data_IF_467976671189
#
_entry.id   IF_467976671189
#
_cell.length_a   1.000
_cell.length_b   1.000
_cell.length_c   1.000
_cell.angle_alpha   90.00
_cell.angle_beta   90.00
_cell.angle_gamma   90.00
#
_symmetry.space_group_name_H-M   'P 1'
#
loop_
_entity.id
_entity.type
_entity.pdbx_description
1 polymer ?
#
# COMPACT_ATOMS: atom_id res chain seq x y z
N UNK A 1 41.05 0.06 17.80
CA UNK A 1 40.22 0.71 17.42
C UNK A 1 39.32 -0.22 16.51
N UNK A 2 38.06 0.67 16.81
CA UNK A 2 36.78 0.72 16.13
C UNK A 2 35.95 -0.98 16.16
N UNK A 3 34.60 -1.16 16.99
CA UNK A 3 34.20 -2.25 16.96
C UNK A 3 33.12 -2.53 15.77
N UNK A 4 32.99 -3.60 15.38
CA UNK A 4 31.77 -4.44 14.52
C UNK A 4 30.22 -3.66 15.02
N UNK A 5 29.95 -3.01 13.87
CA UNK A 5 28.24 -2.62 14.25
C UNK A 5 27.32 -3.37 14.41
N UNK A 6 27.30 -3.97 15.17
CA UNK A 6 25.98 -5.31 15.69
C UNK A 6 24.68 -4.51 14.84
N UNK A 7 24.29 -5.02 13.75
CA UNK A 7 22.36 -5.12 13.39
C UNK A 7 21.74 -5.20 14.50
N UNK A 8 21.32 -4.82 15.43
CA UNK A 8 20.38 -4.78 16.44
C UNK A 8 19.27 -5.65 15.96
N UNK A 9 19.29 -6.94 16.28
CA UNK A 9 18.54 -8.37 16.12
C UNK A 9 17.35 -7.06 16.74
N UNK A 10 16.12 -6.89 15.90
CA UNK A 10 14.34 -6.68 16.36
C UNK A 10 13.84 -7.58 17.78
N UNK A 11 14.27 -6.59 19.05
CA UNK A 11 13.57 -7.04 19.95
C UNK A 11 11.72 -7.68 19.44
N UNK A 12 12.01 -8.79 20.52
CA UNK A 12 10.81 -9.52 20.12
C UNK A 12 9.57 -9.01 19.97
N UNK A 13 9.13 -8.58 18.68
CA UNK A 13 7.46 -8.14 17.79
C UNK A 13 6.68 -9.01 17.69
N UNK A 14 5.73 -8.96 18.85
CA UNK A 14 4.64 -9.78 18.66
C UNK A 14 4.37 -8.76 17.47
N UNK A 15 3.08 -10.25 16.19
CA UNK A 15 3.05 -9.85 15.65
C UNK A 15 1.17 -9.89 15.49
N UNK A 16 0.79 -8.72 15.35
CA UNK A 16 -0.13 -8.69 15.21
C UNK A 16 -1.47 -8.47 13.46
N UNK A 17 -2.12 -9.24 13.59
CA UNK A 17 -2.63 -9.01 12.53
C UNK A 17 -4.07 -8.95 12.58
N UNK A 18 -3.73 -7.27 13.13
CA UNK A 18 -5.32 -6.36 12.81
C UNK A 18 -4.79 -5.07 12.97
N UNK A 19 -5.78 -4.26 11.90
CA UNK A 19 -5.51 -3.19 11.53
C UNK A 19 -5.45 -2.24 12.64
N UNK A 20 -4.92 -0.54 12.74
CA UNK A 20 -4.96 -0.10 13.60
C UNK A 20 -5.57 0.57 13.95
N UNK A 21 -5.46 1.25 14.93
CA UNK A 21 -6.82 1.75 15.85
C UNK A 21 -7.57 2.45 14.88
N UNK A 22 -8.83 2.07 14.70
CA UNK A 22 -9.69 2.80 13.55
C UNK A 22 -10.70 4.02 15.15
N UNK A 23 -10.31 4.84 14.80
CA UNK A 23 -10.91 5.92 16.04
C UNK A 23 -12.49 6.38 15.68
N UNK A 24 -12.77 6.41 14.21
CA UNK A 24 -14.01 6.88 13.60
C UNK A 24 -15.36 5.91 13.34
N UNK A 25 -14.93 4.71 12.79
CA UNK A 25 -15.52 3.46 13.09
C UNK A 25 -15.67 2.56 14.02
N UNK A 26 -16.24 2.98 15.45
CA UNK A 26 -16.22 2.15 16.37
C UNK A 26 -16.90 0.68 16.14
N UNK A 27 -15.99 -0.36 16.31
CA UNK A 27 -16.07 -1.69 15.75
C UNK A 27 -15.17 -2.86 16.38
N UNK A 28 -15.61 -4.27 16.63
CA UNK A 28 -14.69 -5.18 16.99
C UNK A 28 -13.40 -5.06 16.31
N UNK A 29 -11.86 -5.59 16.85
CA UNK A 29 -11.10 -5.98 15.99
C UNK A 29 -10.78 -6.53 14.63
N UNK A 30 -10.98 -6.25 13.72
CA UNK A 30 -10.78 -6.91 12.52
C UNK A 30 -9.53 -7.30 12.23
N UNK A 31 -9.13 -8.49 11.40
CA UNK A 31 -7.81 -8.74 10.81
C UNK A 31 -8.24 -9.13 9.34
N UNK A 32 -6.79 -9.13 8.87
CA UNK A 32 -6.74 -9.39 8.12
C UNK A 32 -6.67 -10.47 7.10
N UNK A 33 -8.04 -10.86 6.12
CA UNK A 33 -8.48 -11.90 5.54
C UNK A 33 -8.00 -12.33 4.67
N UNK A 34 -6.87 -12.25 4.71
CA UNK A 34 -6.16 -12.75 3.39
C UNK A 34 -5.93 -11.48 2.45
N UNK A 35 -5.87 -12.04 0.88
CA UNK A 35 -5.61 -10.64 -0.36
C UNK A 35 -6.89 -11.38 -1.32
N UNK A 36 -6.60 -10.07 -1.78
CA UNK A 36 -7.55 -9.98 -3.02
C UNK A 36 -6.70 -10.08 -4.28
N UNK A 37 -7.33 -10.68 -5.40
CA UNK A 37 -6.41 -10.48 -6.85
C UNK A 37 -7.04 -9.35 -7.37
N UNK A 38 -6.43 -8.61 -8.59
CA UNK A 38 -7.05 -7.25 -9.31
C UNK A 38 -7.90 -8.14 -9.54
N UNK A 39 -7.93 -8.97 -10.34
CA UNK A 39 -9.36 -9.76 -11.01
C UNK A 39 -10.45 -9.88 -10.14
N UNK A 40 -10.08 -9.89 -8.80
CA UNK A 40 -11.35 -9.54 -7.93
C UNK A 40 -12.02 -7.84 -7.41
N UNK A 41 -11.14 -7.26 -7.75
CA UNK A 41 -11.16 -5.52 -7.37
C UNK A 41 -12.03 -5.09 -8.66
N UNK A 42 -13.69 -4.58 -8.20
CA UNK A 42 -13.89 -3.50 -9.24
C UNK A 42 -13.55 -1.80 -8.89
N UNK A 43 -14.04 -1.40 -10.08
CA UNK A 43 -13.92 -0.12 -10.00
C UNK A 43 -15.19 0.23 -8.82
N UNK A 44 -15.50 1.45 -8.46
CA UNK A 44 -16.11 2.34 -7.91
C UNK A 44 -16.16 1.56 -6.26
N UNK A 45 -15.62 0.26 -5.84
CA UNK A 45 -15.07 -0.62 -4.81
C UNK A 45 -14.79 0.60 -4.09
N UNK A 46 -15.46 0.48 -2.38
CA UNK A 46 -15.29 0.83 -1.39
C UNK A 46 -13.39 0.66 -0.83
N UNK A 47 -12.50 1.02 -0.53
CA UNK A 47 -11.10 0.42 0.23
C UNK A 47 -11.28 1.55 1.23
N UNK A 48 -9.96 0.57 2.34
CA UNK A 48 -9.90 1.48 3.38
C UNK A 48 -8.94 1.61 3.34
N UNK A 49 -7.58 2.28 3.64
CA UNK A 49 -6.48 2.51 3.58
C UNK A 49 -5.75 2.50 5.34
N UNK A 50 -4.96 1.42 5.68
CA UNK A 50 -4.89 1.67 7.60
C UNK A 50 -3.59 1.92 7.83
N UNK A 51 -3.17 3.02 8.42
CA UNK A 51 -1.88 3.35 8.56
C UNK A 51 -1.07 4.21 9.78
N UNK A 52 -0.36 3.72 10.57
CA UNK A 52 -0.15 4.18 12.01
C UNK A 52 0.12 5.96 11.81
N UNK A 53 0.68 6.67 10.32
CA UNK A 53 0.73 7.81 10.47
C UNK A 53 -0.72 9.00 10.01
N UNK A 54 -0.86 8.01 9.53
CA UNK A 54 -2.18 8.66 8.67
C UNK A 54 -3.35 8.32 9.26
N UNK A 55 -3.63 7.32 9.97
CA UNK A 55 -5.21 6.28 10.31
C UNK A 55 -5.84 6.05 9.65
N UNK A 56 -7.12 5.78 9.53
CA UNK A 56 -8.05 5.12 8.66
C UNK A 56 -8.14 6.10 7.47
N UNK A 57 -8.14 6.18 6.51
CA UNK A 57 -8.76 6.65 5.50
C UNK A 57 -9.64 5.88 4.82
N UNK A 58 -10.76 5.88 4.25
CA UNK A 58 -11.64 5.57 3.42
C UNK A 58 -11.67 6.20 2.02
N UNK A 59 -12.07 5.27 0.59
CA UNK A 59 -11.48 5.95 -0.27
C UNK A 59 -12.24 4.72 -1.64
N UNK A 60 -12.21 5.17 -2.88
CA UNK A 60 -12.68 4.98 -3.76
C UNK A 60 -11.60 3.83 -4.99
N UNK A 61 -11.99 2.60 -5.48
CA UNK A 61 -11.17 2.69 -6.61
C UNK A 61 -11.36 3.38 -8.10
N UNK A 62 -10.27 3.61 -8.89
CA UNK A 62 -10.84 4.12 -9.90
C UNK A 62 -10.18 3.99 -10.91
N UNK A 63 -9.27 3.29 -11.19
CA UNK A 63 -8.75 2.51 -12.07
C UNK A 63 -7.88 1.43 -11.86
N UNK A 64 -7.26 0.19 -12.88
CA UNK A 64 -5.96 -0.13 -12.74
C UNK A 64 -5.49 0.14 -13.85
N UNK A 65 -4.09 -0.05 -13.17
CA UNK A 65 -2.91 0.65 -14.26
C UNK A 65 -1.58 -0.74 -14.39
N UNK A 66 -0.60 -0.06 -14.93
CA UNK A 66 0.99 -0.59 -14.78
C UNK A 66 1.59 0.24 -14.37
N UNK A 67 2.43 0.21 -13.93
CA UNK A 67 4.08 1.17 -13.92
C UNK A 67 4.88 -0.09 -14.36
N UNK A 68 6.31 0.85 -15.40
CA UNK A 68 7.25 0.51 -15.91
C UNK A 68 7.99 0.79 -14.52
N UNK A 69 8.99 -0.39 -13.53
CA UNK A 69 9.76 -0.33 -13.21
C UNK A 69 11.01 -0.52 -13.64
N UNK A 70 12.44 -0.16 -13.46
CA UNK A 70 13.68 -0.18 -14.20
C UNK A 70 13.79 -1.57 -12.94
N UNK A 71 14.62 -2.86 -13.70
CA UNK A 71 15.62 -4.12 -13.12
C UNK A 71 16.05 -3.79 -12.37
N UNK A 72 17.08 -2.47 -12.49
CA UNK A 72 18.25 -2.55 -11.69
C UNK A 72 18.58 -0.88 -11.23
N UNK A 73 18.89 -0.69 -10.24
CA UNK A 73 19.32 0.87 -9.97
C UNK A 73 20.58 1.32 -10.37
N UNK A 74 21.20 0.14 -11.24
CA UNK A 74 22.61 0.28 -11.59
C UNK A 74 22.27 1.45 -13.20
N UNK A 75 23.15 2.59 -13.10
CA UNK A 75 23.02 3.21 -14.56
C UNK A 75 23.84 2.71 -15.63
N UNK A 76 24.77 1.40 -15.36
CA UNK A 76 25.46 0.84 -16.39
C UNK A 76 24.58 -0.27 -16.84
N UNK A 77 23.68 -0.81 -15.82
CA UNK A 77 23.45 -2.01 -16.27
C UNK A 77 22.45 -2.28 -17.75
N UNK A 78 22.18 -3.04 -18.09
CA UNK A 78 21.37 -2.52 -19.56
C UNK A 78 20.03 -2.44 -19.27
N UNK A 79 19.60 -1.00 -19.85
CA UNK A 79 18.03 -1.07 -19.62
C UNK A 79 16.98 -1.93 -19.25
N UNK A 80 16.87 -2.90 -18.92
CA UNK A 80 15.61 -3.63 -18.95
C UNK A 80 14.23 -3.04 -18.06
N UNK A 81 13.26 -3.78 -17.68
CA UNK A 81 12.24 -3.06 -16.83
C UNK A 81 11.16 -4.23 -17.09
N UNK A 82 10.34 -4.05 -15.39
CA UNK A 82 9.76 -5.03 -15.55
C UNK A 82 8.14 -4.19 -15.50
N UNK A 83 7.32 -4.69 -15.66
CA UNK A 83 5.88 -3.80 -15.68
C UNK A 83 5.08 -4.69 -14.69
N UNK A 84 4.80 -3.56 -13.50
CA UNK A 84 3.81 -4.34 -12.07
C UNK A 84 2.46 -3.48 -12.14
N UNK A 85 1.35 -4.56 -11.57
CA UNK A 85 -0.11 -4.02 -11.77
C UNK A 85 -0.54 -2.83 -10.37
N UNK A 86 -0.77 -1.86 -10.43
CA UNK A 86 -1.00 -1.09 -10.22
C UNK A 86 -2.21 -0.40 -10.10
N UNK A 87 -3.05 0.03 -8.68
CA UNK A 87 -4.51 0.71 -8.93
C UNK A 87 -4.65 2.21 -8.45
N UNK A 88 -5.34 3.22 -9.06
CA UNK A 88 -5.55 4.43 -8.56
C UNK A 88 -6.88 4.23 -8.03
N UNK A 89 -6.15 4.85 -6.53
CA UNK A 89 -7.88 5.30 -5.67
C UNK A 89 -7.76 6.69 -5.04
N UNK A 90 -9.40 7.02 -5.38
CA UNK A 90 -9.43 8.51 -4.71
C UNK A 90 -9.83 8.41 -3.18
N UNK A 91 -8.90 9.43 -2.36
CA UNK A 91 -9.19 8.91 -1.13
C UNK A 91 -9.94 10.29 -0.20
N UNK A 92 -10.70 10.52 -1.79
CA UNK A 92 -11.56 11.87 -1.08
C UNK A 92 -10.52 13.61 -1.06
N UNK A 93 -11.35 14.60 -0.95
CA UNK A 93 -10.90 15.87 -1.16
C UNK A 93 -10.10 16.26 0.37
N UNK A 94 -9.12 16.73 -0.08
CA UNK A 94 -7.64 16.90 1.27
C UNK A 94 -7.16 15.89 1.97
N UNK A 95 -7.53 14.79 1.57
CA UNK A 95 -6.89 13.54 2.11
C UNK A 95 -5.34 13.14 1.83
N UNK A 96 -4.80 14.35 0.47
CA UNK A 96 -3.48 14.50 0.46
C UNK A 96 -2.83 14.97 1.77
N UNK A 97 -3.43 15.64 2.35
CA UNK A 97 -2.71 16.47 3.80
C UNK A 97 -2.34 15.27 4.73
N UNK A 98 -3.33 14.13 4.66
CA UNK A 98 -3.01 12.67 5.68
C UNK A 98 -2.54 11.99 5.04
N UNK A 99 -2.11 11.69 3.66
CA UNK A 99 -0.93 11.01 2.85
C UNK A 99 0.39 11.39 2.83
N UNK A 100 1.12 11.23 3.56
CA UNK A 100 2.49 11.76 3.97
C UNK A 100 3.68 10.67 3.55
N UNK A 101 4.95 10.67 2.87
CA UNK A 101 5.71 9.74 2.42
C UNK A 101 6.18 8.69 3.63
N UNK A 102 5.38 8.89 4.71
CA UNK A 102 5.59 7.56 5.82
C UNK A 102 4.64 6.62 6.00
N UNK A 103 3.69 6.49 4.71
CA UNK A 103 3.28 5.19 4.74
C UNK A 103 2.90 4.50 3.58
N UNK A 104 4.22 4.48 3.00
CA UNK A 104 4.80 3.45 2.31
C UNK A 104 4.50 2.57 2.29
N UNK A 105 4.14 1.41 1.93
CA UNK A 105 3.70 -0.21 2.09
C UNK A 105 2.99 -0.33 2.87
N UNK A 106 1.45 1.00 3.58
CA UNK A 106 0.21 0.19 4.39
C UNK A 106 -0.49 -0.44 3.52
N UNK A 107 -1.12 -1.68 3.77
CA UNK A 107 -2.02 -2.13 3.14
C UNK A 107 -3.34 -1.08 2.68
N UNK A 108 -3.75 -1.29 1.47
CA UNK A 108 -5.46 -1.06 1.04
C UNK A 108 -6.39 -2.32 1.31
N UNK A 109 -7.24 -2.18 2.07
CA UNK A 109 -8.42 -3.13 1.91
C UNK A 109 -9.44 -3.20 1.43
N UNK A 110 -10.33 -4.10 1.05
CA UNK A 110 -11.25 -4.40 1.00
C UNK A 110 -12.58 -3.89 2.45
N UNK A 111 -13.60 -3.84 1.71
CA UNK A 111 -14.88 -4.24 3.11
C UNK A 111 -14.97 -5.09 3.36
N UNK A 112 -14.38 -6.30 2.87
CA UNK A 112 -14.12 -7.71 3.53
C UNK A 112 -12.51 -7.47 4.36
N UNK A 113 -12.18 -6.66 4.37
CA UNK A 113 -10.53 -6.65 5.06
C UNK A 113 -9.75 -7.82 4.68
N UNK A 114 -9.41 -7.85 3.06
CA UNK A 114 -8.75 -8.40 2.54
C UNK A 114 -7.89 -7.24 1.77
N UNK A 115 -7.09 -7.94 2.10
CA UNK A 115 -5.61 -7.24 1.11
C UNK A 115 -5.58 -6.57 -0.09
N UNK A 116 -5.52 -5.61 -0.80
CA UNK A 116 -5.92 -5.73 -2.46
C UNK A 116 -4.60 -5.24 -2.91
N UNK A 117 -4.35 -4.37 -2.17
CA UNK A 117 -3.17 -3.46 -2.52
C UNK A 117 -1.82 -2.74 -1.35
N UNK A 118 -0.50 -2.55 -1.58
CA UNK A 118 -0.12 -1.78 -1.03
C UNK A 118 0.13 -0.47 -1.48
N UNK A 119 0.02 0.50 -0.49
CA UNK A 119 0.21 2.01 -0.70
C UNK A 119 1.48 2.18 -1.65
N UNK A 120 1.73 3.48 -2.59
CA UNK A 120 3.03 3.49 -3.08
C UNK A 120 3.60 5.42 -3.05
N UNK A 121 2.55 5.79 -3.37
CA UNK A 121 2.70 7.39 -3.11
C UNK A 121 1.33 8.14 -3.70
N UNK A 122 1.00 9.65 -2.88
CA UNK A 122 -0.03 10.18 -3.24
C UNK A 122 0.36 11.13 -3.99
N UNK A 123 0.11 12.07 -5.16
CA UNK A 123 0.32 13.28 -5.47
C UNK A 123 -0.35 13.81 -4.79
N UNK A 124 1.38 14.82 -4.79
CA UNK A 124 0.68 16.77 -3.53
C UNK A 124 -0.10 17.42 -4.90
N UNK A 125 -0.01 17.20 -6.39
CA UNK A 125 -0.34 18.34 -7.45
C UNK A 125 -0.92 17.75 -8.39
N UNK A 126 -1.38 18.30 -9.13
CA UNK A 126 -2.39 18.04 -10.82
C UNK A 126 -3.32 17.21 -10.05
N UNK A 127 -3.54 16.52 -11.65
CA UNK A 127 -5.57 15.97 -12.14
C UNK A 127 -5.78 14.59 -10.39
N UNK A 128 -4.60 14.21 -10.24
CA UNK A 128 -4.74 12.99 -9.52
C UNK A 128 -4.01 13.71 -7.73
N UNK A 129 -4.51 14.56 -7.36
CA UNK A 129 -4.17 15.39 -6.05
C UNK A 129 -5.70 14.58 -5.27
N UNK A 130 -5.38 14.27 -4.07
CA UNK A 130 -6.49 13.30 -3.19
C UNK A 130 -6.75 12.17 -3.30
N UNK A 131 -5.89 11.54 -4.59
CA UNK A 131 -5.34 9.98 -4.95
C UNK A 131 -4.38 9.53 -4.56
N UNK A 132 -4.25 8.43 -4.51
CA UNK A 132 -2.90 7.69 -4.14
C UNK A 132 -3.01 6.48 -5.49
N UNK A 133 -1.87 6.05 -5.99
CA UNK A 133 -1.41 5.04 -6.69
C UNK A 133 -0.60 3.28 -5.77
N UNK A 134 -1.20 2.82 -5.83
CA UNK A 134 -0.50 1.70 -4.96
C UNK A 134 -0.05 0.76 -5.61
N UNK A 135 0.33 -0.74 -5.79
CA UNK A 135 1.13 -1.90 -6.24
C UNK A 135 0.16 -2.92 -6.03
N UNK A 136 -0.61 -3.82 -6.45
CA UNK A 136 -1.69 -4.90 -6.78
C UNK A 136 -1.24 -6.12 -5.94
N UNK A 137 -1.81 -6.36 -4.77
CA UNK A 137 -1.51 -7.32 -4.07
C UNK A 137 -1.01 -8.56 -4.81
N UNK A 138 -1.17 -8.88 -6.19
CA UNK A 138 -1.08 -9.65 -6.90
C UNK A 138 0.18 -9.75 -7.11
N UNK A 139 1.07 -8.63 -6.91
CA UNK A 139 2.63 -8.90 -7.34
C UNK A 139 3.35 -8.80 -6.07
N UNK A 140 2.90 -9.18 -4.66
CA UNK A 140 3.31 -10.19 -3.86
C UNK A 140 3.62 -11.73 -3.96
N UNK A 141 2.85 -12.33 -4.91
CA UNK A 141 2.92 -13.38 -5.20
C UNK A 141 3.84 -13.94 -6.26
N UNK A 142 4.25 -13.19 -7.42
CA UNK A 142 5.24 -13.23 -8.28
C UNK A 142 6.39 -14.33 -8.18
N UNK A 143 6.53 -14.68 -6.98
CA UNK A 143 8.02 -14.99 -6.91
C UNK A 143 7.79 -16.42 -6.09
N UNK A 144 6.72 -17.34 -6.15
CA UNK A 144 5.98 -18.38 -6.05
C UNK A 144 6.96 -19.97 -6.39
N UNK A 145 7.03 -20.48 -7.90
CA UNK A 145 7.83 -21.21 -8.39
C UNK A 145 9.19 -21.04 -8.62
#
# INVERSE_FOLDING_TARGET
MSRPGALSTFQHVEFRNTPFENTVIPGSPSKFNGLSLTAETKLGDSIFLDSPFSGFLEGTTLCHATLRVPTSDDPSAPQQSTWIRCQWHDIGQGSSRAMSDKICGSPILSKEHKVQALFRYAPTLGVFMDSCLSVAADELFSDGE
#
